data_IF_391645673142
#
_entry.id   IF_391645673142
#
_cell.length_a   1.000
_cell.length_b   1.000
_cell.length_c   1.000
_cell.angle_alpha   90.00
_cell.angle_beta   90.00
_cell.angle_gamma   90.00
#
_symmetry.space_group_name_H-M   'P 1'
#
loop_
_entity.id
_entity.type
_entity.pdbx_description
1 polymer ?
#
# COMPACT_ATOMS: atom_id res chain seq x y z
N UNK A 1 19.52 -4.62 -2.16
CA UNK A 1 18.83 -5.57 -2.02
C UNK A 1 19.08 -5.96 -0.37
N UNK A 2 17.87 -6.40 0.31
CA UNK A 2 18.32 -7.18 2.06
C UNK A 2 17.78 -8.60 2.01
N UNK A 3 18.57 -9.47 2.23
CA UNK A 3 18.23 -10.70 2.66
C UNK A 3 16.99 -10.69 3.59
N UNK A 4 15.73 -11.78 2.95
CA UNK A 4 14.80 -11.81 3.90
C UNK A 4 15.13 -12.87 4.77
N UNK A 5 15.03 -13.12 6.37
CA UNK A 5 15.59 -13.81 7.45
C UNK A 5 14.61 -14.46 8.06
N UNK A 6 12.99 -14.18 7.45
CA UNK A 6 11.94 -15.01 8.24
C UNK A 6 10.51 -14.73 6.87
N UNK A 7 10.41 -16.05 7.21
CA UNK A 7 8.95 -16.59 7.12
C UNK A 7 8.93 -17.17 5.23
N UNK A 8 8.36 -17.15 4.52
CA UNK A 8 8.03 -18.22 3.39
C UNK A 8 9.16 -18.00 2.40
N UNK A 9 9.58 -16.92 2.13
CA UNK A 9 10.82 -16.38 1.42
C UNK A 9 11.92 -16.36 1.86
N UNK A 10 12.25 -16.78 3.10
CA UNK A 10 13.84 -16.83 2.92
C UNK A 10 14.65 -17.22 2.37
N UNK A 11 16.02 -16.42 2.47
CA UNK A 11 16.88 -16.67 1.52
C UNK A 11 16.80 -16.28 -0.03
N UNK A 12 15.88 -15.37 -0.21
CA UNK A 12 15.67 -14.59 -1.08
C UNK A 12 15.79 -13.27 -0.86
N UNK A 13 16.13 -12.26 -1.49
CA UNK A 13 16.54 -10.98 -1.75
C UNK A 13 15.28 -9.69 -1.56
N UNK A 14 14.70 -8.66 -0.98
CA UNK A 14 13.82 -8.02 -1.00
C UNK A 14 14.44 -6.35 -1.41
N UNK A 15 13.18 -6.17 -2.26
CA UNK A 15 14.10 -4.23 -2.42
C UNK A 15 13.03 -3.15 -1.58
N UNK A 16 12.04 -3.98 -1.15
CA UNK A 16 10.84 -3.52 0.01
C UNK A 16 11.16 -2.38 0.53
N UNK A 17 10.86 -1.49 0.45
CA UNK A 17 11.23 -0.18 1.78
C UNK A 17 10.14 0.86 1.75
N UNK A 18 10.00 1.63 3.11
CA UNK A 18 9.40 2.89 3.95
C UNK A 18 8.38 1.87 4.43
N UNK A 19 7.32 2.88 4.35
CA UNK A 19 5.81 2.65 5.75
C UNK A 19 4.83 1.14 4.96
N UNK A 20 5.10 1.25 3.20
CA UNK A 20 3.86 0.82 2.47
C UNK A 20 5.00 -0.38 2.14
N UNK A 21 6.17 -0.65 2.52
CA UNK A 21 7.17 -1.81 1.87
C UNK A 21 7.26 -1.82 0.40
N UNK A 22 7.42 -0.62 -0.05
CA UNK A 22 7.58 -0.57 -2.09
C UNK A 22 8.42 -1.52 -1.99
N UNK A 23 8.68 -2.61 -3.39
CA UNK A 23 9.31 -2.51 -4.43
C UNK A 23 9.92 -1.64 -5.22
N UNK A 24 11.06 -1.22 -5.48
CA UNK A 24 12.27 -0.49 -6.08
C UNK A 24 11.07 -0.47 -7.41
N UNK A 25 10.44 -1.42 -8.45
CA UNK A 25 10.07 -1.54 -9.43
C UNK A 25 9.10 -0.87 -9.64
N UNK A 26 8.02 -1.20 -8.50
CA UNK A 26 6.91 -1.05 -8.10
C UNK A 26 6.53 1.05 -7.51
N UNK A 27 7.71 1.39 -6.97
CA UNK A 27 7.50 2.37 -6.41
C UNK A 27 7.84 3.50 -8.15
N UNK A 28 8.82 3.17 -8.66
CA UNK A 28 8.93 3.78 -10.24
C UNK A 28 7.89 3.85 -10.58
N UNK A 29 7.09 2.68 -10.95
CA UNK A 29 5.98 2.42 -11.54
C UNK A 29 4.62 3.56 -11.03
N UNK A 30 4.00 3.09 -9.82
CA UNK A 30 3.34 4.12 -8.92
C UNK A 30 3.51 5.69 -8.97
N UNK A 31 5.01 5.98 -9.12
CA UNK A 31 5.33 7.49 -8.79
C UNK A 31 5.31 8.20 -10.09
N UNK A 32 5.50 7.54 -11.17
CA UNK A 32 5.52 7.96 -12.50
C UNK A 32 4.21 8.23 -12.85
N UNK A 33 3.51 7.85 -12.13
CA UNK A 33 1.47 7.70 -12.92
C UNK A 33 0.98 8.62 -11.80
N UNK A 34 1.13 8.50 -10.44
CA UNK A 34 0.96 9.15 -9.20
C UNK A 34 1.40 10.51 -8.40
N UNK A 35 2.54 10.61 -8.39
CA UNK A 35 3.71 11.55 -7.76
C UNK A 35 3.17 12.89 -7.88
N UNK A 36 2.63 13.62 -7.05
CA UNK A 36 2.28 15.20 -7.11
C UNK A 36 3.56 16.21 -7.53
N UNK A 37 4.45 16.14 -7.21
CA UNK A 37 5.87 17.12 -7.71
C UNK A 37 6.76 16.21 -7.86
N UNK A 38 7.17 15.47 -8.69
CA UNK A 38 8.08 14.79 -9.39
C UNK A 38 9.03 16.09 -10.42
N UNK A 39 10.56 16.17 -9.64
CA UNK A 39 11.45 16.54 -10.21
C UNK A 39 12.52 16.07 -11.17
N UNK A 40 13.46 16.90 -11.84
CA UNK A 40 13.78 16.61 -13.58
C UNK A 40 13.09 17.45 -14.61
N UNK A 41 13.57 16.64 -15.65
CA UNK A 41 13.37 17.70 -17.23
C UNK A 41 12.91 16.61 -18.18
N UNK A 42 11.99 16.90 -18.91
CA UNK A 42 11.44 15.94 -19.96
C UNK A 42 11.66 14.18 -19.76
N UNK A 43 12.18 13.67 -20.43
CA UNK A 43 11.78 12.02 -19.83
C UNK A 43 12.55 12.05 -18.78
N UNK A 44 13.70 12.46 -18.09
CA UNK A 44 14.32 12.43 -16.89
C UNK A 44 13.38 12.62 -15.62
N UNK A 45 12.61 12.37 -15.19
CA UNK A 45 11.69 12.61 -13.94
C UNK A 45 12.44 11.17 -12.60
N UNK A 46 12.59 12.44 -11.58
CA UNK A 46 12.84 11.73 -10.55
C UNK A 46 11.99 11.75 -9.46
N UNK A 47 11.57 11.40 -8.64
CA UNK A 47 10.45 11.14 -7.70
C UNK A 47 10.88 10.85 -6.01
N UNK A 48 10.92 11.56 -5.46
CA UNK A 48 11.36 11.82 -3.98
C UNK A 48 10.69 10.30 -3.12
N UNK A 49 11.74 9.68 -2.71
CA UNK A 49 11.04 8.88 -1.58
C UNK A 49 10.31 8.89 -0.09
N UNK A 50 10.52 10.24 0.20
CA UNK A 50 9.86 11.01 1.60
C UNK A 50 8.64 10.67 1.75
N UNK A 51 8.59 10.77 3.41
CA UNK A 51 7.21 9.52 3.85
C UNK A 51 6.06 10.19 3.32
N UNK A 52 6.00 11.82 2.98
CA UNK A 52 4.73 12.58 2.57
C UNK A 52 4.31 12.25 1.04
N UNK A 53 5.71 11.81 0.13
CA UNK A 53 5.15 11.59 -0.88
C UNK A 53 4.61 10.10 -0.88
N UNK A 54 5.62 9.17 -0.54
CA UNK A 54 4.88 7.68 -0.27
C UNK A 54 3.25 7.58 0.12
N UNK A 55 2.83 8.43 1.31
CA UNK A 55 1.26 8.70 1.38
C UNK A 55 0.74 8.86 0.36
N UNK A 56 1.23 10.39 -0.11
CA UNK A 56 0.66 10.88 -1.89
C UNK A 56 0.55 9.86 -2.68
N UNK A 57 1.70 9.01 -3.25
CA UNK A 57 1.62 8.47 -4.46
C UNK A 57 0.62 6.98 -4.05
N UNK A 58 0.69 6.80 -2.55
CA UNK A 58 -0.55 5.33 -2.26
C UNK A 58 -2.01 5.69 -2.30
N UNK A 59 -2.10 7.13 -1.51
CA UNK A 59 -3.00 7.72 -1.43
C UNK A 59 -4.23 7.42 -3.00
N UNK A 60 -3.14 8.68 -4.12
CA UNK A 60 -3.99 8.45 -4.71
C UNK A 60 -4.06 7.39 -6.13
N UNK A 61 -3.02 6.63 -5.77
CA UNK A 61 -3.25 4.40 -6.30
C UNK A 61 -4.26 4.33 -5.73
N UNK A 62 -4.68 4.29 -4.61
CA UNK A 62 -6.03 3.55 -3.61
C UNK A 62 -7.41 4.09 -4.21
N UNK A 63 -7.02 5.42 -4.58
CA UNK A 63 -8.42 6.25 -5.38
C UNK A 63 -8.57 5.90 -6.68
N UNK A 64 -7.80 5.48 -7.72
CA UNK A 64 -7.62 4.76 -8.99
C UNK A 64 -9.02 3.83 -9.05
N UNK A 65 -9.98 3.87 -9.18
CA UNK A 65 -10.65 2.67 -9.80
C UNK A 65 -10.77 1.64 -10.53
N UNK A 66 -9.78 2.11 -11.43
CA UNK A 66 -9.49 1.57 -13.18
C UNK A 66 -7.92 0.51 -12.39
N UNK A 67 -7.51 1.29 -12.04
CA UNK A 67 -6.21 0.56 -11.20
C UNK A 67 -6.54 -0.40 -10.25
N UNK A 68 -7.45 -0.56 -9.40
CA UNK A 68 -8.21 -1.21 -8.35
C UNK A 68 -9.34 -2.06 -8.97
N UNK A 69 -10.15 -2.00 -9.91
CA UNK A 69 -11.43 -2.67 -10.55
C UNK A 69 -12.57 -1.79 -9.36
N UNK A 70 -12.52 -1.41 -8.47
CA UNK A 70 -13.54 -0.81 -7.33
C UNK A 70 -13.24 0.25 -6.61
N UNK A 71 -13.93 1.21 -6.48
CA UNK A 71 -13.68 2.27 -5.71
C UNK A 71 -14.03 2.07 -4.06
N UNK A 72 -12.36 1.75 -3.85
CA UNK A 72 -11.89 1.85 -2.38
C UNK A 72 -12.40 2.97 -1.52
N UNK A 73 -12.51 3.90 -1.84
CA UNK A 73 -12.70 4.81 -0.82
C UNK A 73 -14.22 4.87 -0.64
N UNK A 74 -15.29 4.49 -1.79
CA UNK A 74 -16.45 4.32 -1.36
C UNK A 74 -16.75 2.94 -0.31
N UNK A 75 -16.13 2.48 -0.78
CA UNK A 75 -16.23 0.69 -0.32
C UNK A 75 -16.12 0.81 1.24
N UNK A 76 -14.89 1.46 1.63
CA UNK A 76 -14.27 1.87 3.33
C UNK A 76 -15.64 2.47 3.80
N UNK A 77 -16.23 3.53 3.11
CA UNK A 77 -17.43 4.69 3.85
C UNK A 77 -18.54 4.09 4.19
N UNK A 78 -19.19 2.63 3.04
CA UNK A 78 -19.75 1.93 3.37
C UNK A 78 -20.03 0.57 4.14
N UNK A 79 -18.47 0.40 5.06
CA UNK A 79 -18.38 -0.29 5.83
C UNK A 79 -17.50 -1.86 4.99
N UNK A 80 -17.24 -1.85 4.19
CA UNK A 80 -17.33 -3.11 3.09
C UNK A 80 -15.41 -3.29 3.10
N UNK A 81 -15.34 -3.37 4.40
CA UNK A 81 -13.95 -3.58 4.92
C UNK A 81 -13.45 -4.99 4.12
N UNK A 82 -13.92 -6.09 4.71
CA UNK A 82 -13.34 -7.01 4.41
C UNK A 82 -12.96 -7.51 2.74
N UNK A 83 -13.90 -6.35 1.81
CA UNK A 83 -14.07 -6.83 0.51
C UNK A 83 -12.51 -6.05 0.05
N UNK A 84 -12.21 -4.91 0.76
CA UNK A 84 -11.16 -4.19 0.36
C UNK A 84 -9.86 -4.89 0.68
N UNK A 85 -9.97 -5.20 2.08
CA UNK A 85 -8.70 -5.83 2.45
C UNK A 85 -8.71 -7.25 1.35
N UNK A 86 -9.52 -8.01 1.17
CA UNK A 86 -9.45 -9.07 0.27
C UNK A 86 -8.91 -8.43 -0.96
N UNK A 87 -8.95 -7.45 -1.65
CA UNK A 87 -8.42 -6.73 -2.78
C UNK A 87 -6.83 -6.16 -2.67
N UNK A 88 -6.93 -5.22 -1.61
CA UNK A 88 -4.88 -5.28 -1.26
C UNK A 88 -4.29 -5.98 -1.12
N UNK A 89 -5.13 -7.39 -0.49
CA UNK A 89 -3.92 -8.21 0.22
C UNK A 89 -3.09 -9.34 -1.22
N UNK A 90 -3.21 -9.21 -2.30
CA UNK A 90 -2.19 -9.74 -3.72
C UNK A 90 -1.38 -8.53 -3.50
N UNK A 91 -1.79 -6.89 -2.92
CA UNK A 91 -0.57 -5.89 -2.91
C UNK A 91 0.52 -6.18 -1.83
N UNK A 92 -0.48 -6.31 -0.93
CA UNK A 92 0.42 -5.93 0.65
C UNK A 92 -0.30 -7.31 1.04
N UNK A 93 0.82 -8.55 1.27
CA UNK A 93 0.37 -9.65 1.80
C UNK A 93 0.34 -9.30 3.49
N UNK A 94 0.88 -8.71 3.78
CA UNK A 94 0.91 -8.75 5.00
C UNK A 94 -0.47 -7.93 5.76
N UNK A 95 -1.52 -7.63 4.38
CA UNK A 95 -3.20 -7.95 5.11
C UNK A 95 -3.83 -9.39 5.44
N UNK A 96 -3.20 -10.00 4.68
CA UNK A 96 -3.83 -11.90 5.16
C UNK A 96 -4.82 -11.28 3.70
N UNK A 97 -5.59 -12.24 3.48
CA UNK A 97 -6.68 -12.91 3.27
C UNK A 97 -6.38 -13.88 1.97
N UNK A 98 -4.95 -13.76 1.48
CA UNK A 98 -4.25 -14.73 0.66
C UNK A 98 -4.11 -16.14 1.21
N UNK A 99 -3.22 -17.08 0.47
CA UNK A 99 -2.42 -18.78 0.73
C UNK A 99 -1.66 -19.13 2.01
N UNK A 100 -1.64 -17.54 2.95
CA UNK A 100 -0.57 -17.03 4.08
C UNK A 100 -1.74 -17.03 5.15
N UNK A 101 -1.52 -18.03 6.23
CA UNK A 101 -2.46 -17.16 7.29
C UNK A 101 -1.50 -16.37 8.28
N UNK A 102 -2.18 -15.40 7.72
CA UNK A 102 -1.86 -14.29 8.81
C UNK A 102 -2.19 -13.97 9.69
N UNK A 103 -1.79 -14.43 10.94
CA UNK A 103 -2.58 -13.58 12.31
C UNK A 103 -3.07 -12.36 12.46
N UNK A 104 -2.11 -11.36 12.13
CA UNK A 104 -2.89 -9.98 12.16
C UNK A 104 -4.23 -9.76 11.23
N UNK A 105 -4.39 -10.36 10.07
CA UNK A 105 -6.00 -10.74 9.76
C UNK A 105 -7.12 -10.48 11.05
N UNK A 106 -7.27 -11.22 11.41
CA UNK A 106 -8.02 -11.25 12.65
C UNK A 106 -8.22 -9.78 13.56
N UNK A 107 -7.05 -8.96 13.39
CA UNK A 107 -7.11 -7.77 14.16
C UNK A 107 -7.21 -6.60 13.84
N UNK A 108 -6.94 -6.70 12.02
CA UNK A 108 -7.02 -5.68 11.05
C UNK A 108 -8.57 -5.13 11.04
N UNK A 109 -9.75 -5.58 11.08
CA UNK A 109 -10.84 -4.87 11.31
C UNK A 109 -10.70 -3.82 12.40
N UNK A 110 -10.36 -4.18 13.65
CA UNK A 110 -10.08 -3.84 15.23
C UNK A 110 -9.22 -2.14 15.18
N UNK A 111 -7.89 -3.00 14.33
CA UNK A 111 -6.64 -1.68 14.44
C UNK A 111 -7.71 -0.43 13.23
N UNK A 112 -7.69 -0.45 12.19
CA UNK A 112 -8.97 0.17 11.25
C UNK A 112 -9.91 1.21 11.97
N UNK A 113 -10.78 0.49 12.85
CA UNK A 113 -11.46 0.75 13.81
C UNK A 113 -11.53 2.36 14.50
N UNK A 114 -10.07 1.30 15.56
CA UNK A 114 -9.59 2.82 16.13
C UNK A 114 -8.90 3.75 15.55
N UNK A 115 -7.58 3.51 14.59
CA UNK A 115 -7.64 4.27 13.68
C UNK A 115 -8.51 5.51 13.29
N UNK A 116 -9.41 5.41 12.55
CA UNK A 116 -10.88 5.55 12.12
C UNK A 116 -11.24 6.61 12.87
N UNK A 117 -11.73 6.28 14.28
CA UNK A 117 -11.84 6.60 15.56
C UNK A 117 -11.10 7.88 15.65
N UNK A 118 -9.83 7.62 16.00
CA UNK A 118 -8.89 8.93 16.11
C UNK A 118 -8.84 9.78 15.65
N UNK A 119 -8.93 9.78 14.07
CA UNK A 119 -8.82 10.61 13.13
C UNK A 119 -9.81 11.47 12.85
N UNK A 120 -11.12 10.97 13.16
CA UNK A 120 -12.63 11.51 12.99
C UNK A 120 -12.49 12.53 14.42
N UNK A 121 -12.09 12.12 15.35
CA UNK A 121 -12.19 13.02 16.80
C UNK A 121 -10.72 13.86 16.91
N UNK A 122 -9.90 14.13 15.52
CA UNK A 122 -8.68 15.15 15.18
C UNK A 122 -9.61 16.79 14.92
#
# INVERSE_FOLDING_TARGET
CVPIVAGPNVGKCSTAAGRYQFLDFTWKEKAQRYHPRPSGFLFWKQYSFEPHFQDAVVHDWLKDSRAWGMDIPKELRQGNLDKVLRRLSGTWTSLGYGIETNSMSKHLPKVYQRMLEEELNR
#
